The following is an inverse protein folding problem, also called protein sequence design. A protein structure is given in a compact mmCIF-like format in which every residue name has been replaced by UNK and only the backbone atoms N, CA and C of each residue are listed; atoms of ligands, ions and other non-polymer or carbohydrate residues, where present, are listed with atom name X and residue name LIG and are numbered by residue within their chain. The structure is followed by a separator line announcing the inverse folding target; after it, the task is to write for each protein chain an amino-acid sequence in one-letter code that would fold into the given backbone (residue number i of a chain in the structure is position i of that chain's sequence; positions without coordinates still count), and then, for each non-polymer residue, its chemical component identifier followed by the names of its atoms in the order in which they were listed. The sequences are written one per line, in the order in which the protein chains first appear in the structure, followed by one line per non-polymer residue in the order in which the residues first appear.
data_IF_823643331099
#
_entry.id   IF_823643331099
#
_cell.length_a   1.000
_cell.length_b   1.000
_cell.length_c   1.000
_cell.angle_alpha   90.00
_cell.angle_beta   90.00
_cell.angle_gamma   90.00
#
_symmetry.space_group_name_H-M   'P 1'
#
loop_
_entity.id
_entity.type
_entity.pdbx_description
1 polymer ?
#
# COMPACT_ATOMS: atom_id res chain seq x y z
N UNK A 1 -33.34 -46.22 38.11
CA UNK A 1 -33.06 -45.83 38.97
C UNK A 1 -31.18 -46.11 38.69
N UNK A 2 -30.59 -44.59 38.47
CA UNK A 2 -29.27 -44.98 38.32
C UNK A 2 -28.83 -43.40 38.27
N UNK A 3 -28.98 -42.27 39.06
CA UNK A 3 -28.28 -40.90 39.07
C UNK A 3 -28.16 -40.75 40.37
N UNK A 4 -27.39 -41.77 40.71
CA UNK A 4 -26.77 -41.51 42.16
C UNK A 4 -25.37 -41.99 42.50
N UNK A 5 -24.30 -41.92 41.67
CA UNK A 5 -23.15 -42.46 41.89
C UNK A 5 -22.35 -42.00 41.10
N UNK A 6 -21.90 -40.56 41.12
CA UNK A 6 -20.53 -40.26 41.30
C UNK A 6 -20.38 -39.03 42.25
N UNK A 7 -20.50 -39.38 43.22
CA UNK A 7 -19.99 -38.72 44.93
C UNK A 7 -19.47 -39.64 45.51
N UNK A 8 -17.89 -39.05 46.02
CA UNK A 8 -17.30 -40.30 47.06
C UNK A 8 -17.63 -40.12 48.23
N UNK A 9 -18.44 -41.18 48.31
CA UNK A 9 -19.28 -41.32 49.31
C UNK A 9 -18.79 -42.63 50.85
N UNK A 10 -17.39 -43.74 49.45
CA UNK A 10 -17.11 -44.41 49.91
C UNK A 10 -15.49 -44.44 49.71
N UNK A 11 -14.45 -45.03 50.95
CA UNK A 11 -13.19 -45.06 50.87
C UNK A 11 -12.88 -45.92 49.76
N UNK A 12 -11.63 -45.52 49.09
CA UNK A 12 -10.78 -46.72 48.13
C UNK A 12 -10.51 -47.19 48.93
N UNK A 13 -10.57 -48.58 48.07
CA UNK A 13 -10.24 -50.08 48.58
C UNK A 13 -8.71 -50.02 48.97
N UNK A 14 -8.32 -50.20 50.05
CA UNK A 14 -6.99 -50.25 50.44
C UNK A 14 -6.13 -51.46 49.39
N UNK A 15 -6.48 -52.06 48.59
CA UNK A 15 -5.53 -52.97 47.79
C UNK A 15 -4.91 -51.64 46.40
N UNK A 16 -6.20 -50.86 46.10
CA UNK A 16 -5.80 -50.20 44.94
C UNK A 16 -5.07 -48.64 44.93
N UNK A 17 -5.00 -48.23 46.83
CA UNK A 17 -4.32 -46.92 47.09
C UNK A 17 -2.83 -47.00 46.58
N UNK A 18 -1.85 -47.99 46.81
CA UNK A 18 -0.53 -47.90 46.06
C UNK A 18 -0.44 -47.78 44.64
N UNK A 19 -1.61 -47.99 43.61
CA UNK A 19 -1.64 -47.75 42.25
C UNK A 19 -2.12 -46.36 42.28
N UNK A 20 -3.12 -46.20 42.95
CA UNK A 20 -4.00 -45.07 42.77
C UNK A 20 -2.79 -43.37 42.98
N UNK A 21 -2.31 -43.81 44.50
CA UNK A 21 -0.68 -42.49 44.58
C UNK A 21 0.19 -43.17 43.63
N UNK A 22 0.26 -44.02 42.69
CA UNK A 22 1.58 -44.29 41.92
C UNK A 22 0.84 -43.16 40.96
N UNK A 23 -0.24 -43.46 40.54
CA UNK A 23 -1.01 -42.68 39.03
C UNK A 23 -1.18 -41.16 39.41
N UNK A 24 -1.43 -41.08 40.96
CA UNK A 24 -1.14 -39.36 40.94
C UNK A 24 0.25 -38.75 41.17
N UNK A 25 0.71 -39.68 41.15
CA UNK A 25 2.43 -39.08 41.30
C UNK A 25 3.07 -38.69 40.16
N UNK A 26 2.60 -39.94 38.46
CA UNK A 26 3.01 -39.59 37.38
C UNK A 26 1.74 -37.97 37.09
N UNK A 27 0.68 -38.27 37.47
CA UNK A 27 0.00 -36.70 36.70
C UNK A 27 0.48 -35.46 37.79
N UNK A 28 1.43 -35.73 38.65
CA UNK A 28 1.94 -34.36 39.34
C UNK A 28 3.08 -34.25 38.77
N UNK A 29 4.19 -35.10 37.98
CA UNK A 29 4.80 -35.43 37.35
C UNK A 29 5.70 -34.95 36.16
N UNK A 30 3.91 -34.34 35.43
CA UNK A 30 3.66 -34.08 33.90
C UNK A 30 4.04 -32.80 33.79
N UNK A 31 4.82 -32.04 33.18
CA UNK A 31 5.42 -31.16 32.44
C UNK A 31 4.32 -30.42 31.73
N UNK A 32 3.52 -30.94 31.35
CA UNK A 32 2.64 -30.12 30.23
C UNK A 32 1.10 -30.83 30.03
N UNK A 33 0.08 -30.36 29.60
CA UNK A 33 -1.15 -30.73 29.30
C UNK A 33 -1.37 -32.50 28.26
N UNK A 34 -0.64 -32.32 27.24
CA UNK A 34 -0.74 -32.97 26.45
C UNK A 34 -0.11 -34.52 26.99
N UNK A 35 1.38 -34.31 28.23
CA UNK A 35 1.88 -35.19 28.99
C UNK A 35 0.89 -35.61 29.97
N UNK A 36 -0.26 -34.52 30.65
CA UNK A 36 -0.80 -35.70 30.98
C UNK A 36 -1.76 -36.17 30.63
N UNK A 37 -2.54 -36.06 29.38
CA UNK A 37 -3.43 -36.17 28.81
C UNK A 37 -3.00 -37.65 28.29
N UNK A 38 -1.88 -37.63 27.85
CA UNK A 38 -1.14 -38.94 27.53
C UNK A 38 -0.92 -40.12 29.08
N UNK A 39 -0.69 -39.84 30.15
CA UNK A 39 -0.31 -40.23 31.48
C UNK A 39 -2.03 -40.99 31.48
N UNK A 40 -2.98 -40.59 31.44
CA UNK A 40 -4.55 -40.38 31.42
C UNK A 40 -4.54 -41.48 31.12
N UNK A 41 -4.56 -41.46 29.72
CA UNK A 41 -5.03 -42.69 28.32
C UNK A 41 -4.43 -43.24 28.22
N UNK A 42 -3.06 -43.81 29.00
CA UNK A 42 -2.42 -45.04 28.94
C UNK A 42 -1.99 -45.41 30.62
N UNK A 43 -1.39 -44.90 31.39
CA UNK A 43 -1.45 -45.26 33.05
C UNK A 43 -2.41 -45.83 33.29
N UNK A 44 -3.66 -45.41 33.46
CA UNK A 44 -4.91 -45.82 33.89
C UNK A 44 -5.66 -47.07 33.56
N UNK A 45 -4.76 -47.83 32.48
CA UNK A 45 -4.82 -49.07 31.88
C UNK A 45 -4.64 -50.43 33.02
N UNK A 46 -3.68 -50.19 34.05
CA UNK A 46 -3.22 -50.31 35.00
C UNK A 46 -4.49 -50.77 36.23
N UNK A 47 -5.40 -49.91 36.08
CA UNK A 47 -6.34 -49.49 37.31
C UNK A 47 -7.30 -50.60 37.16
N UNK A 48 -7.86 -50.28 34.96
CA UNK A 48 -9.24 -50.31 34.65
C UNK A 48 -8.31 -50.52 32.99
N UNK A 49 -8.70 -52.27 33.16
CA UNK A 49 -8.24 -52.91 31.47
C UNK A 49 -9.23 -52.21 30.27
N UNK A 50 -8.87 -51.18 29.53
CA UNK A 50 -9.99 -50.73 28.50
C UNK A 50 -9.68 -50.71 27.17
N UNK A 51 -10.34 -51.52 26.19
CA UNK A 51 -10.19 -50.92 24.65
C UNK A 51 -9.17 -50.01 24.26
N UNK A 52 -9.90 -48.91 24.51
CA UNK A 52 -9.16 -47.69 24.63
C UNK A 52 -9.64 -46.20 25.49
N UNK A 53 -8.45 -45.57 25.47
CA UNK A 53 -9.13 -44.12 26.05
C UNK A 53 -8.78 -43.23 25.26
N UNK A 54 -9.67 -42.13 25.44
CA UNK A 54 -9.52 -40.81 24.61
C UNK A 54 -9.99 -39.90 25.72
N UNK A 55 -8.92 -38.42 25.92
CA UNK A 55 -8.57 -37.67 26.24
C UNK A 55 -8.89 -36.60 25.74
N UNK A 56 -10.05 -35.81 25.75
CA UNK A 56 -10.81 -34.49 25.48
C UNK A 56 -10.70 -32.87 25.56
N UNK A 57 -10.10 -31.84 25.42
CA UNK A 57 -10.29 -30.64 25.95
C UNK A 57 -11.89 -29.85 26.39
N UNK A 58 -11.92 -28.85 26.33
CA UNK A 58 -13.32 -28.24 26.50
C UNK A 58 -14.07 -28.10 25.35
N UNK A 59 -12.61 -27.48 24.26
CA UNK A 59 -13.22 -26.82 23.06
C UNK A 59 -13.88 -28.59 22.36
N UNK A 60 -13.46 -29.46 22.82
CA UNK A 60 -13.55 -30.69 22.14
C UNK A 60 -12.63 -31.38 21.39
N UNK A 61 -11.29 -30.81 21.20
CA UNK A 61 -10.42 -31.06 20.74
C UNK A 61 -9.82 -32.76 21.20
N UNK A 62 -9.77 -33.29 20.83
CA UNK A 62 -8.62 -34.86 21.33
C UNK A 62 -7.32 -34.62 21.33
N UNK A 63 -7.25 -34.45 22.81
CA UNK A 63 -5.68 -34.40 23.31
C UNK A 63 -4.87 -35.38 23.18
N UNK A 64 -5.48 -36.64 23.39
CA UNK A 64 -4.93 -38.17 23.27
C UNK A 64 -5.84 -38.84 23.44
N UNK A 65 -5.17 -40.18 22.82
CA UNK A 65 -5.57 -41.65 22.68
C UNK A 65 -4.59 -42.75 23.18
N UNK A 66 -5.44 -43.47 23.82
CA UNK A 66 -4.49 -44.81 24.13
C UNK A 66 -3.36 -45.10 23.19
N UNK A 67 -1.92 -45.43 24.09
CA UNK A 67 -0.75 -45.41 22.36
C UNK A 67 -0.51 -43.83 21.85
N UNK A 68 -1.05 -43.29 21.77
CA UNK A 68 -0.91 -42.14 21.16
C UNK A 68 -1.10 -40.28 21.75
N UNK A 69 0.55 -39.93 22.14
CA UNK A 69 0.12 -38.66 22.67
C UNK A 69 -0.65 -37.72 21.83
N UNK A 70 -0.53 -37.80 20.56
CA UNK A 70 -1.58 -36.86 19.72
C UNK A 70 -1.36 -37.22 18.36
N UNK A 71 -2.99 -37.55 17.83
CA UNK A 71 -3.79 -38.58 16.73
C UNK A 71 -3.35 -36.95 15.96
N UNK A 72 -2.40 -37.04 14.62
CA UNK A 72 -2.02 -36.22 13.52
C UNK A 72 -2.41 -36.57 11.92
N UNK A 73 -3.06 -37.68 12.08
CA UNK A 73 -3.88 -38.10 10.86
C UNK A 73 -4.84 -38.37 10.72
N UNK A 74 -5.71 -37.65 9.71
CA UNK A 74 -6.82 -37.97 9.75
C UNK A 74 -7.67 -39.21 9.33
N UNK A 75 -7.39 -39.90 9.96
CA UNK A 75 -8.31 -41.66 9.81
C UNK A 75 -9.88 -41.11 9.83
N UNK A 76 -10.52 -42.36 9.29
CA UNK A 76 -11.64 -42.15 9.28
C UNK A 76 -12.74 -42.14 10.54
N UNK A 77 -12.30 -43.10 11.48
CA UNK A 77 -12.35 -43.44 13.12
C UNK A 77 -12.29 -41.60 13.33
N UNK A 78 -10.99 -41.30 13.35
CA UNK A 78 -11.11 -39.53 14.16
C UNK A 78 -12.42 -38.17 13.37
N UNK A 79 -12.31 -38.88 11.83
CA UNK A 79 -13.32 -37.93 11.18
C UNK A 79 -14.62 -37.62 11.92
N UNK A 80 -15.38 -39.39 12.29
CA UNK A 80 -16.33 -40.08 12.53
C UNK A 80 -16.75 -39.12 13.97
N UNK A 81 -15.29 -39.55 14.63
CA UNK A 81 -14.96 -39.25 16.38
C UNK A 81 -15.45 -37.55 16.34
N UNK A 82 -14.67 -36.74 15.70
CA UNK A 82 -14.65 -34.94 15.65
C UNK A 82 -16.50 -35.11 15.38
N UNK A 83 -17.52 -35.57 14.17
CA UNK A 83 -18.02 -35.07 13.84
C UNK A 83 -19.73 -35.87 15.40
N UNK A 84 -19.14 -36.48 16.24
CA UNK A 84 -19.84 -37.52 16.68
C UNK A 84 -19.62 -36.70 18.46
N UNK A 85 -18.57 -36.42 18.75
CA UNK A 85 -17.95 -35.32 19.58
C UNK A 85 -19.41 -34.44 20.23
N UNK A 86 -19.64 -33.71 19.26
CA UNK A 86 -20.69 -32.25 19.96
C UNK A 86 -21.61 -33.01 20.39
N UNK A 87 -22.14 -34.16 20.06
CA UNK A 87 -23.61 -35.01 20.37
C UNK A 87 -23.25 -35.57 21.55
N UNK A 88 -22.09 -36.42 21.54
CA UNK A 88 -22.06 -37.27 23.08
C UNK A 88 -21.71 -36.58 24.31
N UNK A 89 -20.85 -35.19 23.87
CA UNK A 89 -20.04 -34.27 25.03
C UNK A 89 -21.72 -33.77 25.91
N UNK A 90 -22.91 -33.64 25.18
CA UNK A 90 -23.95 -32.84 25.67
C UNK A 90 -24.60 -34.09 26.22
N UNK A 91 -24.39 -35.18 26.13
CA UNK A 91 -24.92 -36.80 26.69
C UNK A 91 -24.39 -37.21 27.94
N UNK A 92 -23.10 -37.22 27.77
CA UNK A 92 -22.25 -37.05 28.79
C UNK A 92 -22.04 -36.01 29.88
N UNK A 93 -22.60 -34.59 29.01
CA UNK A 93 -22.54 -33.34 30.33
C UNK A 93 -23.94 -33.53 30.89
N UNK A 94 -24.73 -34.46 30.88
CA UNK A 94 -26.26 -34.50 31.53
C UNK A 94 -26.24 -35.61 32.17
N UNK A 95 -25.21 -36.38 32.07
CA UNK A 95 -25.02 -37.59 32.70
C UNK A 95 -23.54 -38.74 32.42
N UNK A 96 -22.98 -37.89 33.68
CA UNK A 96 -21.52 -38.92 33.78
C UNK A 96 -21.54 -39.74 34.20
N UNK A 97 -20.72 -40.34 34.03
CA UNK A 97 -20.28 -42.06 34.39
C UNK A 97 -20.75 -42.84 32.93
N UNK A 98 -21.35 -44.15 33.16
CA UNK A 98 -20.97 -45.18 32.54
C UNK A 98 -22.38 -44.54 30.91
N UNK A 99 -22.17 -45.09 30.12
CA UNK A 99 -23.12 -44.62 28.94
C UNK A 99 -23.03 -46.12 27.95
N UNK A 100 -24.20 -46.37 27.65
CA UNK A 100 -24.26 -47.54 26.55
C UNK A 100 -25.17 -47.05 25.94
N UNK A 101 -24.63 -47.68 24.19
CA UNK A 101 -25.77 -46.96 23.20
C UNK A 101 -27.13 -46.87 23.63
N UNK A 102 -27.30 -48.23 24.05
CA UNK A 102 -28.91 -48.63 24.44
C UNK A 102 -29.90 -47.78 24.70
N UNK A 103 -29.12 -46.76 25.76
CA UNK A 103 -29.97 -45.68 26.75
C UNK A 103 -30.07 -44.08 26.07
N UNK A 104 -30.04 -44.26 24.54
CA UNK A 104 -29.98 -42.95 23.60
C UNK A 104 -30.15 -43.25 22.46
N UNK A 105 -30.23 -44.59 21.42
CA UNK A 105 -30.28 -44.92 20.23
C UNK A 105 -31.26 -44.44 19.31
N UNK A 106 -32.39 -43.94 20.21
CA UNK A 106 -33.40 -43.47 19.33
C UNK A 106 -33.50 -42.11 18.84
N UNK A 107 -32.60 -41.33 20.04
CA UNK A 107 -32.22 -39.98 19.65
C UNK A 107 -31.25 -39.56 19.27
N UNK A 108 -30.34 -40.80 18.81
CA UNK A 108 -29.14 -40.48 18.36
C UNK A 108 -29.00 -40.18 16.62
N UNK A 109 -28.24 -39.48 16.28
CA UNK A 109 -27.87 -39.77 14.49
C UNK A 109 -27.59 -41.10 14.12
N UNK A 110 -27.74 -40.80 13.01
CA UNK A 110 -27.71 -42.69 12.57
C UNK A 110 -26.05 -42.79 11.88
N UNK A 111 -25.08 -41.79 12.23
CA UNK A 111 -23.99 -41.67 11.79
C UNK A 111 -23.15 -41.87 13.10
N UNK A 112 -23.98 -41.42 14.16
CA UNK A 112 -23.39 -41.83 15.51
C UNK A 112 -23.65 -42.97 15.92
N UNK A 113 -24.40 -43.87 15.38
CA UNK A 113 -25.31 -45.26 15.77
C UNK A 113 -23.95 -45.81 15.14
N UNK A 114 -24.09 -45.95 13.49
CA UNK A 114 -23.51 -46.52 13.13
C UNK A 114 -21.80 -46.73 13.26
N UNK A 115 -21.16 -45.39 13.46
CA UNK A 115 -19.73 -45.34 13.71
C UNK A 115 -19.65 -46.13 15.23
N UNK A 116 -20.76 -45.67 15.88
CA UNK A 116 -20.28 -46.85 17.44
C UNK A 116 -20.34 -47.77 17.39
N UNK A 117 -21.12 -49.20 16.41
CA UNK A 117 -21.28 -50.09 16.74
C UNK A 117 -19.92 -50.76 15.70
N UNK A 118 -19.19 -49.76 14.89
CA UNK A 118 -17.73 -50.13 13.81
C UNK A 118 -16.63 -49.77 14.89
N UNK A 119 -16.81 -48.94 15.45
CA UNK A 119 -15.28 -48.82 16.36
C UNK A 119 -15.43 -48.43 18.22
N UNK A 120 -16.72 -48.65 18.49
CA UNK A 120 -16.63 -48.71 19.96
C UNK A 120 -17.49 -49.68 20.39
N UNK A 121 -17.03 -50.60 21.60
CA UNK A 121 -17.34 -51.24 22.09
C UNK A 121 -19.18 -51.33 22.87
N UNK A 122 -19.66 -52.19 23.84
CA UNK A 122 -20.81 -52.21 24.66
C UNK A 122 -21.16 -50.91 25.49
N UNK A 123 -19.91 -49.96 25.80
CA UNK A 123 -20.17 -48.99 26.30
C UNK A 123 -19.45 -47.54 26.67
N UNK A 124 -19.08 -46.61 27.48
CA UNK A 124 -18.00 -45.56 27.18
C UNK A 124 -18.35 -45.29 28.87
N UNK A 125 -17.03 -45.58 29.94
CA UNK A 125 -16.91 -44.64 30.88
C UNK A 125 -16.39 -43.28 31.25
N UNK A 126 -17.33 -42.09 31.19
CA UNK A 126 -16.97 -40.89 31.24
C UNK A 126 -16.59 -40.00 32.25
N UNK A 127 -15.44 -39.64 32.22
CA UNK A 127 -14.84 -38.67 33.49
C UNK A 127 -14.75 -37.38 33.26
N UNK A 128 -15.88 -36.38 33.86
CA UNK A 128 -15.34 -35.03 33.53
C UNK A 128 -14.49 -34.34 33.83
N UNK A 129 -13.55 -33.66 33.08
CA UNK A 129 -12.38 -32.91 33.71
C UNK A 129 -12.90 -31.47 34.09
N UNK A 130 -12.96 -31.05 35.74
CA UNK A 130 -13.71 -29.81 35.65
C UNK A 130 -12.49 -28.56 36.68
N UNK A 131 -12.50 -27.61 36.40
CA UNK A 131 -12.20 -26.50 37.44
C UNK A 131 -12.54 -26.83 38.43
N UNK A 132 -11.68 -25.78 39.54
CA UNK A 132 -12.16 -25.93 40.76
C UNK A 132 -13.82 -24.68 40.93
N UNK A 133 -13.91 -23.84 39.61
CA UNK A 133 -15.12 -22.84 39.64
C UNK A 133 -16.20 -23.71 38.76
N UNK A 134 -15.98 -25.14 38.32
CA UNK A 134 -17.03 -25.91 37.92
C UNK A 134 -16.87 -26.19 36.40
N UNK A 135 -16.08 -24.89 35.66
CA UNK A 135 -16.13 -24.56 34.18
C UNK A 135 -15.50 -26.01 34.00
N UNK A 136 -15.56 -26.71 32.65
CA UNK A 136 -15.56 -27.72 32.03
C UNK A 136 -13.43 -27.82 31.60
N UNK A 137 -12.59 -28.29 31.58
CA UNK A 137 -11.33 -28.69 31.27
C UNK A 137 -11.21 -29.68 29.95
N UNK A 138 -12.54 -30.77 29.83
CA UNK A 138 -12.08 -31.96 29.03
C UNK A 138 -12.58 -33.25 29.63
N UNK A 139 -12.67 -34.14 29.19
CA UNK A 139 -13.40 -35.23 28.85
C UNK A 139 -12.04 -36.92 29.31
N UNK A 140 -12.38 -37.43 29.92
CA UNK A 140 -11.68 -38.68 29.96
C UNK A 140 -12.71 -39.97 29.91
N UNK A 141 -12.58 -40.14 28.51
CA UNK A 141 -13.69 -41.47 28.41
C UNK A 141 -12.61 -43.17 27.90
N UNK A 142 -13.22 -43.89 28.91
CA UNK A 142 -12.33 -45.26 29.03
C UNK A 142 -13.18 -46.50 27.78
N UNK A 143 -13.29 -46.96 27.02
CA UNK A 143 -14.25 -47.50 26.38
C UNK A 143 -14.06 -49.41 26.66
N UNK A 144 -15.26 -49.42 27.40
CA UNK A 144 -15.56 -50.63 27.86
C UNK A 144 -16.18 -51.81 27.44
N UNK A 145 -16.38 -53.16 27.32
CA UNK A 145 -17.40 -53.82 27.17
C UNK A 145 -18.24 -54.24 27.82
N UNK A 146 -17.96 -54.07 29.15
CA UNK A 146 -18.55 -54.23 30.62
C UNK A 146 -18.77 -52.74 31.34
N UNK A 147 -19.72 -52.19 32.28
CA UNK A 147 -19.61 -51.26 33.42
C UNK A 147 -18.53 -51.64 34.22
N UNK A 148 -17.49 -50.76 34.36
CA UNK A 148 -16.75 -50.82 35.21
C UNK A 148 -17.41 -51.15 36.72
N UNK A 149 -16.60 -52.65 37.71
CA UNK A 149 -16.72 -52.75 38.67
C UNK A 149 -17.07 -51.82 39.58
N UNK A 150 -18.26 -51.83 40.84
CA UNK A 150 -18.38 -50.85 41.51
C UNK A 150 -16.77 -50.55 42.28
N UNK A 151 -16.26 -51.41 42.95
CA UNK A 151 -15.36 -50.99 43.66
C UNK A 151 -14.41 -49.99 43.22
N UNK A 152 -13.94 -49.76 41.75
CA UNK A 152 -12.67 -49.16 41.05
C UNK A 152 -13.33 -47.72 41.02
N UNK A 153 -15.10 -47.22 40.87
CA UNK A 153 -15.34 -46.19 40.55
C UNK A 153 -15.08 -45.28 41.54
N UNK A 154 -14.84 -45.70 42.91
CA UNK A 154 -14.04 -44.00 44.12
C UNK A 154 -12.99 -43.78 44.04
N UNK A 155 -11.96 -45.14 43.18
CA UNK A 155 -10.59 -44.71 42.54
C UNK A 155 -10.27 -44.11 41.53
N UNK A 156 -10.84 -44.51 40.34
CA UNK A 156 -11.02 -43.52 39.45
C UNK A 156 -11.68 -42.04 39.72
N UNK A 157 -13.11 -41.72 40.72
CA UNK A 157 -13.32 -40.46 40.61
C UNK A 157 -12.45 -39.70 42.25
N UNK A 158 -11.58 -40.40 42.70
CA UNK A 158 -10.13 -39.71 43.26
C UNK A 158 -9.20 -39.28 42.35
N UNK A 159 -8.51 -40.23 41.29
CA UNK A 159 -7.93 -40.06 40.52
C UNK A 159 -8.03 -38.37 39.65
N UNK A 160 -9.26 -38.96 39.10
CA UNK A 160 -9.85 -37.14 38.43
C UNK A 160 -10.22 -36.35 39.57
N UNK A 161 -9.71 -36.14 40.48
CA UNK A 161 -9.85 -35.06 41.67
C UNK A 161 -8.51 -34.67 41.54
N UNK A 162 -7.32 -35.70 41.37
CA UNK A 162 -6.03 -35.28 40.80
C UNK A 162 -5.49 -34.67 39.70
N UNK A 163 -6.09 -35.12 38.72
CA UNK A 163 -6.10 -34.75 37.09
C UNK A 163 -6.41 -33.54 36.86
N UNK A 164 -7.70 -32.95 37.60
CA UNK A 164 -8.54 -31.47 37.68
C UNK A 164 -7.08 -30.67 38.02
N UNK A 165 -6.79 -30.87 39.05
CA UNK A 165 -5.67 -30.27 39.88
C UNK A 165 -4.50 -30.08 39.25
N UNK A 166 -3.74 -30.38 38.87
CA UNK A 166 -2.53 -30.84 37.72
C UNK A 166 -3.42 -29.70 36.27
N UNK A 167 -4.52 -30.52 35.35
CA UNK A 167 -4.53 -29.95 34.48
C UNK A 167 -4.86 -28.30 34.51
N UNK A 168 -5.64 -28.11 35.43
CA UNK A 168 -5.73 -26.52 35.76
C UNK A 168 -4.30 -25.36 36.01
N UNK A 169 -3.60 -25.83 36.91
CA UNK A 169 -2.14 -25.63 36.95
C UNK A 169 -1.36 -24.92 35.79
N UNK A 170 -1.47 -26.04 34.47
CA UNK A 170 -1.17 -26.09 33.96
C UNK A 170 -1.76 -25.07 32.70
N UNK A 171 -3.24 -25.38 32.50
CA UNK A 171 -3.66 -24.61 31.38
C UNK A 171 -3.51 -22.84 32.14
N UNK A 172 -3.12 -22.57 33.08
CA UNK A 172 -3.37 -21.58 32.95
C UNK A 172 -5.13 -20.93 33.36
N UNK A 173 -5.48 -19.58 33.92
CA UNK A 173 -6.76 -18.84 33.61
C UNK A 173 -7.21 -18.44 32.39
N UNK A 174 -8.34 -18.49 32.33
CA UNK A 174 -8.77 -18.58 31.06
C UNK A 174 -8.72 -17.09 30.56
N UNK A 175 -8.06 -16.37 29.85
CA UNK A 175 -8.21 -15.44 29.05
C UNK A 175 -9.97 -15.03 28.06
N UNK A 176 -10.22 -14.57 28.44
CA UNK A 176 -11.79 -14.52 27.71
C UNK A 176 -11.40 -13.45 26.56
N UNK A 177 -11.86 -14.46 25.31
CA UNK A 177 -11.56 -13.69 23.82
C UNK A 177 -12.42 -11.99 24.00
N UNK A 178 -11.45 -11.36 23.13
CA UNK A 178 -11.76 -10.43 22.62
C UNK A 178 -13.49 -10.03 22.46
N UNK A 179 -13.91 -11.17 22.09
CA UNK A 179 -15.85 -11.19 21.72
C UNK A 179 -16.49 -11.43 22.91
N UNK A 180 -15.58 -12.44 24.19
CA UNK A 180 -16.36 -12.77 25.01
C UNK A 180 -16.17 -11.89 25.98
N UNK A 181 -15.36 -10.48 25.99
CA UNK A 181 -15.17 -9.67 26.78
C UNK A 181 -15.81 -8.32 26.31
N UNK A 182 -16.39 -8.30 24.71
CA UNK A 182 -17.23 -7.48 24.12
C UNK A 182 -18.73 -7.67 24.62
N UNK A 183 -18.93 -9.00 24.59
CA UNK A 183 -20.48 -9.42 25.02
C UNK A 183 -20.63 -9.68 26.94
N UNK A 184 -19.78 -9.12 27.34
CA UNK A 184 -19.62 -8.74 28.84
C UNK A 184 -19.98 -7.52 29.42
N UNK A 185 -19.63 -6.42 28.08
CA UNK A 185 -20.41 -5.21 28.51
C UNK A 185 -21.44 -5.00 28.47
N UNK A 186 -21.89 -4.02 29.21
CA UNK A 186 -23.64 -3.62 28.80
C UNK A 186 -23.74 -2.62 27.75
N UNK A 187 -24.76 -3.06 27.60
CA UNK A 187 -25.78 -2.03 26.15
C UNK A 187 -25.19 -0.58 26.45
N UNK A 188 -25.06 0.00 27.62
CA UNK A 188 -24.65 1.50 28.37
C UNK A 188 -23.22 1.50 27.55
N UNK A 189 -22.51 0.66 27.94
CA UNK A 189 -21.31 0.80 27.72
C UNK A 189 -20.62 0.65 25.89
N UNK A 190 -21.28 -0.37 25.63
CA UNK A 190 -21.25 -0.37 24.22
C UNK A 190 -21.67 0.77 23.25
N UNK A 191 -22.77 1.77 24.04
CA UNK A 191 -23.29 2.78 23.16
C UNK A 191 -22.38 3.71 23.64
N UNK A 192 -21.93 4.36 24.49
CA UNK A 192 -20.41 5.52 25.02
C UNK A 192 -19.42 4.52 24.20
N UNK A 193 -18.88 3.71 23.96
CA UNK A 193 -17.83 3.23 23.41
C UNK A 193 -17.86 3.41 21.69
N UNK A 194 -18.94 3.73 21.14
CA UNK A 194 -19.89 3.39 19.73
C UNK A 194 -19.79 4.90 19.71
N UNK A 195 -20.23 6.14 20.80
CA UNK A 195 -20.31 7.57 20.64
C UNK A 195 -19.20 7.90 20.24
N UNK A 196 -17.95 7.34 21.74
CA UNK A 196 -17.14 8.34 21.71
C UNK A 196 -15.96 7.45 20.37
N UNK A 197 -16.02 6.45 19.63
CA UNK A 197 -15.81 6.05 18.72
C UNK A 197 -16.27 7.19 17.40
N UNK A 198 -17.74 7.56 17.54
CA UNK A 198 -18.06 8.64 16.51
C UNK A 198 -17.65 9.65 16.31
N UNK A 199 -17.60 10.10 17.87
CA UNK A 199 -16.72 11.40 18.01
C UNK A 199 -15.35 11.50 17.73
N UNK A 200 -14.50 10.68 18.00
CA UNK A 200 -13.29 10.40 17.42
C UNK A 200 -13.06 10.43 15.72
N UNK A 201 -14.09 10.05 15.13
CA UNK A 201 -14.00 10.01 13.38
C UNK A 201 -14.58 11.83 12.89
N UNK A 202 -15.34 12.48 14.08
CA UNK A 202 -15.52 13.47 13.80
C UNK A 202 -14.13 14.56 13.87
N UNK A 203 -13.40 13.84 14.59
CA UNK A 203 -11.90 15.47 14.75
C UNK A 203 -11.43 15.76 13.09
N UNK A 204 -11.54 17.15 13.33
CA UNK A 204 -11.01 17.70 11.91
C UNK A 204 -9.12 17.81 12.23
N UNK A 205 -8.99 17.34 10.86
CA UNK A 205 -7.51 16.83 10.28
C UNK A 205 -7.26 17.38 8.95
N UNK A 206 -6.10 17.78 8.92
CA UNK A 206 -5.53 18.65 7.40
C UNK A 206 -5.24 17.88 6.45
N UNK A 207 -5.65 17.09 5.35
CA UNK A 207 -5.85 16.37 4.35
C UNK A 207 -4.01 17.25 3.83
N UNK A 208 -3.38 15.60 3.73
CA UNK A 208 -1.78 15.62 3.13
C UNK A 208 -2.09 14.75 2.16
N UNK A 209 -1.04 14.95 0.92
CA UNK A 209 -0.76 14.34 -0.10
C UNK A 209 0.82 14.57 -0.03
N UNK A 210 1.37 13.61 -0.70
CA UNK A 210 3.07 13.04 -0.78
C UNK A 210 3.05 12.61 -1.96
N UNK A 211 4.14 13.04 -3.06
CA UNK A 211 4.36 13.10 -4.49
C UNK A 211 5.28 13.62 -4.90
N UNK A 212 6.63 12.72 -5.48
CA UNK A 212 7.71 12.84 -6.28
C UNK A 212 7.76 14.63 -6.59
N UNK A 213 8.91 15.68 -6.75
CA UNK A 213 9.09 16.58 -6.60
C UNK A 213 10.30 16.84 -7.04
N UNK A 214 10.51 17.69 -8.21
CA UNK A 214 12.13 18.26 -8.10
C UNK A 214 12.21 19.74 -7.92
N UNK A 215 13.23 20.16 -8.05
CA UNK A 215 13.87 21.90 -8.27
C UNK A 215 13.44 22.40 -9.50
N UNK A 216 13.05 22.99 -10.16
CA UNK A 216 13.07 23.15 -11.28
C UNK A 216 13.00 24.60 -11.46
N UNK A 217 13.34 25.63 -12.41
CA UNK A 217 13.64 27.07 -12.48
C UNK A 217 12.27 27.47 -12.54
N UNK A 218 11.10 28.40 -11.98
CA UNK A 218 10.20 29.23 -11.61
C UNK A 218 9.79 29.54 -13.55
N UNK A 219 11.09 30.29 -13.77
CA UNK A 219 10.56 31.10 -15.04
C UNK A 219 12.07 30.49 -16.02
N UNK A 220 11.92 28.97 -16.46
CA UNK A 220 12.67 28.60 -17.89
C UNK A 220 11.75 29.42 -19.03
N UNK A 221 12.80 29.89 -19.86
CA UNK A 221 12.02 30.78 -21.10
C UNK A 221 13.21 29.62 -22.34
N UNK A 222 12.36 29.37 -23.07
CA UNK A 222 12.92 28.24 -24.23
C UNK A 222 13.58 29.25 -25.14
N UNK A 223 14.24 29.01 -25.74
CA UNK A 223 15.09 29.30 -26.19
C UNK A 223 14.98 28.53 -28.19
N UNK A 224 14.45 28.82 -28.42
CA UNK A 224 13.77 28.48 -30.02
C UNK A 224 15.21 28.82 -31.41
N UNK A 225 15.24 28.32 -32.36
CA UNK A 225 15.37 28.61 -33.52
C UNK A 225 14.52 29.68 -34.14
N UNK A 226 15.27 31.19 -34.73
CA UNK A 226 14.14 31.87 -34.86
C UNK A 226 13.81 31.91 -36.54
N UNK A 227 14.73 31.30 -37.22
CA UNK A 227 14.51 30.90 -38.58
C UNK A 227 14.92 29.00 -38.80
N UNK A 228 14.58 28.33 -39.76
CA UNK A 228 14.92 27.49 -40.74
C UNK A 228 16.25 27.17 -40.84
N UNK A 229 17.20 26.21 -40.86
CA UNK A 229 18.58 26.91 -41.11
C UNK A 229 19.37 25.52 -40.22
N UNK A 230 20.89 25.35 -40.18
CA UNK A 230 21.70 24.14 -39.61
C UNK A 230 22.48 25.15 -38.45
N UNK A 231 22.43 24.20 -37.69
CA UNK A 231 22.66 24.66 -36.47
C UNK A 231 24.58 24.67 -36.20
N UNK A 232 24.92 25.67 -36.61
CA UNK A 232 26.81 25.61 -36.99
C UNK A 232 27.58 25.51 -35.82
N UNK A 233 27.57 26.33 -34.45
CA UNK A 233 27.98 26.37 -33.60
C UNK A 233 27.24 26.43 -32.28
N UNK A 234 27.29 25.83 -31.08
CA UNK A 234 26.79 25.54 -30.08
C UNK A 234 27.94 26.90 -29.06
N UNK A 235 27.64 27.95 -28.76
CA UNK A 235 28.83 28.17 -28.18
C UNK A 235 28.67 28.14 -26.62
N UNK A 236 28.15 27.75 -26.00
CA UNK A 236 28.14 27.57 -24.72
C UNK A 236 27.67 26.15 -24.24
N UNK A 237 28.37 25.79 -23.24
CA UNK A 237 28.29 24.69 -22.30
C UNK A 237 26.81 24.60 -21.78
N UNK A 238 26.49 23.21 -21.74
CA UNK A 238 25.22 22.63 -20.37
C UNK A 238 25.61 22.80 -19.42
N UNK A 239 24.82 23.75 -18.61
CA UNK A 239 24.36 24.25 -17.38
C UNK A 239 25.28 25.82 -16.75
N UNK A 240 25.47 26.13 -18.13
CA UNK A 240 26.55 27.25 -18.25
C UNK A 240 25.73 28.44 -17.91
N UNK A 241 26.43 29.53 -16.41
CA UNK A 241 25.88 30.83 -16.70
C UNK A 241 25.81 31.58 -17.97
N UNK A 242 25.32 32.33 -18.37
CA UNK A 242 24.69 33.08 -19.47
C UNK A 242 24.48 34.34 -18.77
N UNK A 243 24.83 35.70 -19.51
CA UNK A 243 24.19 36.99 -19.44
C UNK A 243 23.45 37.75 -20.39
N UNK A 244 22.18 38.44 -20.46
CA UNK A 244 21.90 39.17 -21.20
C UNK A 244 22.71 39.60 -22.66
N UNK A 245 22.46 38.70 -23.83
CA UNK A 245 22.86 39.45 -24.87
C UNK A 245 24.51 38.51 -25.54
N UNK A 246 24.92 37.14 -24.20
CA UNK A 246 25.62 36.34 -24.94
C UNK A 246 25.31 35.54 -25.92
N UNK A 247 25.84 35.27 -26.80
CA UNK A 247 25.64 33.95 -28.18
C UNK A 247 25.87 32.86 -27.72
N UNK A 248 24.29 32.21 -27.88
CA UNK A 248 23.96 30.84 -27.13
C UNK A 248 23.75 29.71 -28.52
N UNK A 249 23.82 30.04 -29.92
CA UNK A 249 24.06 29.67 -30.29
C UNK A 249 24.21 30.01 -31.94
N UNK A 250 24.82 29.81 -32.98
CA UNK A 250 24.68 30.44 -34.51
C UNK A 250 24.23 29.57 -35.60
N UNK A 251 23.35 29.51 -36.43
CA UNK A 251 22.73 29.10 -37.40
C UNK A 251 23.75 29.38 -38.57
N UNK A 252 24.19 28.31 -39.45
CA UNK A 252 24.76 28.36 -40.52
C UNK A 252 24.05 29.84 -42.08
N UNK A 253 25.02 30.59 -41.84
CA UNK A 253 25.31 31.96 -42.39
C UNK A 253 25.42 31.51 -44.15
N UNK A 254 26.03 30.65 -44.22
CA UNK A 254 26.75 30.68 -45.86
C UNK A 254 25.58 31.35 -46.84
N UNK A 255 24.71 30.39 -46.81
CA UNK A 255 23.56 30.51 -47.48
C UNK A 255 23.00 32.07 -47.49
N UNK A 256 22.72 32.48 -46.53
CA UNK A 256 22.37 33.43 -46.47
C UNK A 256 23.40 34.88 -46.44
N UNK A 257 24.47 34.84 -46.59
CA UNK A 257 25.56 36.05 -46.72
C UNK A 257 25.46 35.86 -48.56
N UNK A 258 25.65 34.74 -48.93
CA UNK A 258 25.25 34.40 -50.70
C UNK A 258 24.64 34.97 -50.84
N UNK A 259 22.91 35.10 -50.56
CA UNK A 259 21.92 35.47 -50.94
C UNK A 259 21.71 37.05 -50.63
N UNK A 260 22.41 37.32 -49.42
CA UNK A 260 22.35 38.91 -49.32
C UNK A 260 23.56 39.65 -50.46
N UNK A 261 24.47 39.12 -50.40
CA UNK A 261 25.60 39.82 -51.99
C UNK A 261 24.48 39.86 -53.12
N UNK A 262 23.89 38.65 -53.63
CA UNK A 262 23.35 38.74 -54.91
C UNK A 262 22.03 39.64 -55.00
N UNK A 263 21.20 39.62 -54.06
CA UNK A 263 19.98 40.84 -53.64
C UNK A 263 20.40 42.19 -53.29
N UNK A 264 21.91 42.42 -53.00
CA UNK A 264 22.98 43.81 -52.55
C UNK A 264 23.38 44.42 -54.16
N UNK A 265 23.56 43.24 -55.50
CA UNK A 265 23.99 43.70 -56.37
C UNK A 265 22.29 44.02 -57.72
N UNK A 266 21.31 43.11 -56.89
CA UNK A 266 20.07 43.21 -58.06
C UNK A 266 19.78 44.63 -57.36
N UNK A 267 19.96 45.48 -56.69
CA UNK A 267 19.49 46.68 -55.79
C UNK A 267 20.38 47.50 -56.69
N UNK A 268 21.64 47.34 -56.47
CA UNK A 268 22.39 48.11 -57.43
C UNK A 268 22.24 48.65 -59.06
N UNK A 269 21.98 46.78 -59.37
CA UNK A 269 21.19 47.18 -61.22
C UNK A 269 19.82 47.94 -61.32
N UNK A 270 19.00 47.62 -60.50
CA UNK A 270 17.39 48.55 -60.59
C UNK A 270 17.41 50.12 -59.91
N UNK A 271 18.42 50.11 -59.25
CA UNK A 271 18.76 51.64 -59.12
C UNK A 271 19.15 52.34 -59.95
N UNK A 272 20.55 51.71 -61.11
CA UNK A 272 21.03 52.19 -61.98
C UNK A 272 20.11 52.21 -63.39
N UNK A 273 18.79 51.49 -63.17
CA UNK A 273 18.15 51.48 -64.25
C UNK A 273 17.24 52.85 -64.06
N UNK A 274 16.43 52.61 -62.61
CA UNK A 274 15.91 53.86 -62.51
C UNK A 274 16.42 55.45 -62.69
N UNK A 275 17.58 55.36 -62.29
CA UNK A 275 18.29 56.63 -62.32
C UNK A 275 18.53 56.83 -63.91
N UNK A 276 19.04 56.07 -64.40
CA UNK A 276 19.26 56.19 -65.98
C UNK A 276 17.61 56.72 -66.86
N UNK A 277 16.51 55.99 -66.64
CA UNK A 277 15.47 56.34 -67.04
C UNK A 277 14.42 57.75 -66.42
N UNK A 278 14.89 58.22 -65.59
CA UNK A 278 15.13 59.41 -64.55
C UNK A 278 15.41 60.61 -65.68
N UNK A 279 16.37 60.23 -66.09
CA UNK A 279 17.35 60.95 -66.98
C UNK A 279 16.87 61.02 -68.31
N UNK A 280 15.83 59.92 -68.63
CA UNK A 280 15.52 59.95 -70.17
C UNK A 280 14.05 60.77 -70.30
N UNK A 281 13.46 60.89 -69.19
CA UNK A 281 11.51 61.05 -68.72
C UNK A 281 11.64 62.17 -68.86
N UNK A 282 12.73 63.10 -68.99
CA UNK A 282 12.42 64.92 -69.38
C UNK A 282 12.00 64.99 -70.37
N UNK A 283 12.19 64.23 -71.21
CA UNK A 283 11.61 64.38 -72.34
C UNK A 283 10.42 64.15 -73.89
N UNK A 284 9.79 63.08 -72.66
CA UNK A 284 8.56 62.68 -73.00
C UNK A 284 7.31 61.94 -71.73
N UNK A 285 6.42 62.66 -72.55
CA UNK A 285 5.48 61.83 -71.39
C UNK A 285 5.12 60.42 -71.10
N UNK A 286 5.03 60.04 -72.66
CA UNK A 286 5.48 58.32 -72.70
C UNK A 286 6.11 57.79 -71.41
N UNK A 287 7.37 57.91 -71.18
CA UNK A 287 8.64 57.94 -70.38
C UNK A 287 8.21 57.96 -68.43
N UNK A 288 6.49 58.29 -68.06
CA UNK A 288 6.38 59.06 -66.83
C UNK A 288 5.51 57.40 -66.58
N UNK A 289 5.06 56.69 -67.34
CA UNK A 289 4.92 54.99 -67.35
C UNK A 289 6.06 54.04 -66.88
N UNK A 290 7.42 54.33 -67.48
CA UNK A 290 7.93 53.64 -67.03
C UNK A 290 8.83 53.95 -65.91
N UNK A 291 8.80 55.24 -65.50
CA UNK A 291 9.67 55.71 -64.43
C UNK A 291 8.72 54.93 -62.71
N UNK A 292 6.99 54.61 -63.03
CA UNK A 292 6.26 54.08 -62.18
C UNK A 292 6.53 52.57 -62.16
N UNK A 293 6.88 52.41 -63.09
CA UNK A 293 7.55 50.63 -63.11
C UNK A 293 8.76 50.34 -62.74
N UNK A 294 9.58 51.23 -62.84
CA UNK A 294 11.09 50.92 -62.58
C UNK A 294 11.19 51.38 -61.07
N UNK A 295 10.64 52.48 -60.44
CA UNK A 295 10.14 52.61 -59.21
C UNK A 295 9.85 51.74 -58.73
N UNK A 296 8.34 50.70 -58.44
CA UNK A 296 8.16 49.43 -58.47
C UNK A 296 9.28 48.82 -58.06
N UNK A 297 10.01 48.16 -59.15
CA UNK A 297 11.01 47.31 -59.24
C UNK A 297 11.89 47.74 -58.40
N UNK A 298 12.54 48.87 -58.25
CA UNK A 298 13.32 49.38 -57.59
C UNK A 298 13.13 48.70 -55.89
N UNK A 299 12.10 49.52 -55.71
CA UNK A 299 11.53 49.09 -54.33
C UNK A 299 11.06 48.02 -53.89
N UNK A 300 10.72 46.83 -54.66
CA UNK A 300 10.62 45.45 -54.76
C UNK A 300 11.73 44.77 -54.30
N UNK A 301 12.87 45.15 -54.89
CA UNK A 301 14.62 44.49 -54.70
C UNK A 301 14.71 45.47 -53.24
N UNK A 302 14.87 46.80 -52.87
CA UNK A 302 15.27 46.91 -51.97
C UNK A 302 14.43 46.35 -50.88
N UNK A 303 13.15 45.60 -50.88
CA UNK A 303 12.48 45.41 -49.77
C UNK A 303 12.86 43.50 -49.89
N UNK A 304 13.27 43.05 -51.00
CA UNK A 304 14.04 41.98 -51.09
C UNK A 304 15.70 42.11 -50.50
N UNK A 305 16.05 43.01 -50.13
CA UNK A 305 17.13 43.24 -49.44
C UNK A 305 17.35 43.20 -48.17
N UNK A 306 16.30 43.79 -47.31
CA UNK A 306 15.99 44.46 -46.12
C UNK A 306 15.39 42.93 -45.79
N UNK A 307 14.74 42.30 -46.56
CA UNK A 307 14.11 41.13 -45.73
C UNK A 307 15.36 39.93 -45.60
N UNK A 308 16.60 39.62 -46.64
CA UNK A 308 17.51 38.76 -46.68
C UNK A 308 18.51 39.66 -45.09
N UNK A 309 18.70 40.75 -45.28
CA UNK A 309 19.35 41.13 -43.85
C UNK A 309 18.87 41.51 -42.45
N UNK A 310 17.35 41.18 -42.52
CA UNK A 310 16.54 40.76 -41.39
C UNK A 310 16.88 39.21 -41.11
N UNK A 311 17.23 38.45 -41.78
CA UNK A 311 17.08 37.05 -41.69
C UNK A 311 18.38 37.07 -41.02
N UNK A 312 19.44 37.34 -41.74
CA UNK A 312 20.91 37.22 -41.79
C UNK A 312 20.82 37.87 -39.97
N UNK A 313 20.42 39.05 -39.08
CA UNK A 313 20.92 39.39 -37.78
C UNK A 313 19.52 38.10 -36.95
N UNK A 314 19.31 37.26 -37.75
CA UNK A 314 18.26 36.40 -36.60
C UNK A 314 19.50 34.84 -36.62
N UNK A 315 21.01 35.17 -37.23
CA UNK A 315 21.66 33.46 -37.46
C UNK A 315 22.38 33.38 -36.01
N UNK A 316 22.64 34.38 -35.41
CA UNK A 316 23.17 34.68 -34.01
C UNK A 316 22.36 34.46 -33.22
N UNK A 317 21.74 33.39 -32.25
CA UNK A 317 20.94 33.76 -31.11
C UNK A 317 21.33 34.05 -30.00
N UNK A 318 21.02 35.05 -29.00
CA UNK A 318 21.66 35.58 -27.69
C UNK A 318 20.52 35.43 -27.02
N UNK A 319 20.99 35.39 -25.36
CA UNK A 319 20.90 34.84 -24.18
C UNK A 319 19.88 36.64 -24.21
N UNK A 320 18.40 36.06 -23.61
CA UNK A 320 17.43 37.50 -23.88
C UNK A 320 17.57 37.83 -22.44
N UNK A 321 17.86 37.18 -21.27
CA UNK A 321 18.29 37.98 -19.92
C UNK A 321 19.34 36.83 -19.35
N UNK A 322 19.83 37.11 -18.20
CA UNK A 322 20.74 36.43 -17.09
C UNK A 322 20.07 35.22 -17.24
N UNK A 323 21.04 34.19 -17.04
CA UNK A 323 20.43 32.71 -16.19
C UNK A 323 21.29 31.67 -16.75
N UNK A 324 20.99 30.31 -16.49
CA UNK A 324 21.70 28.93 -16.87
C UNK A 324 21.44 28.24 -18.16
N UNK A 325 21.98 28.21 -19.47
CA UNK A 325 21.23 27.89 -19.82
C UNK A 325 21.55 26.06 -20.27
N UNK A 326 20.04 25.26 -20.04
CA UNK A 326 19.75 23.90 -19.59
C UNK A 326 19.47 23.20 -21.00
N UNK A 327 20.47 22.52 -21.59
CA UNK A 327 19.97 21.42 -21.93
C UNK A 327 20.94 20.34 -22.45
N UNK A 328 20.56 19.27 -23.04
CA UNK A 328 21.84 18.14 -23.11
C UNK A 328 23.26 17.98 -23.56
N UNK A 329 24.00 17.51 -24.47
CA UNK A 329 25.11 17.54 -25.30
C UNK A 329 25.15 18.26 -26.20
N UNK A 330 26.22 19.23 -26.46
CA UNK A 330 26.17 20.60 -27.34
C UNK A 330 26.43 19.29 -29.24
N UNK A 331 26.93 18.22 -28.92
CA UNK A 331 27.41 17.59 -30.23
C UNK A 331 25.95 16.86 -30.99
N UNK A 332 24.48 16.94 -29.82
CA UNK A 332 23.72 16.31 -30.77
C UNK A 332 23.23 17.31 -31.33
N UNK A 333 23.43 18.43 -31.43
CA UNK A 333 23.16 19.80 -31.76
C UNK A 333 23.74 20.28 -33.19
N UNK A 334 25.09 20.22 -33.48
CA UNK A 334 26.03 21.00 -34.45
C UNK A 334 25.64 19.75 -35.57
N UNK A 335 25.18 20.25 -36.71
CA UNK A 335 25.34 20.22 -37.83
C UNK A 335 23.89 19.50 -37.95
N UNK A 336 23.08 19.68 -37.16
CA UNK A 336 21.13 19.57 -36.98
C UNK A 336 20.64 20.54 -37.49
N UNK A 337 19.81 19.73 -38.52
CA UNK A 337 18.96 20.72 -39.50
C UNK A 337 17.85 21.19 -38.39
N UNK A 338 17.32 22.38 -37.91
CA UNK A 338 16.35 23.27 -37.30
C UNK A 338 15.32 24.03 -37.86
N UNK A 339 13.87 23.61 -37.29
CA UNK A 339 12.61 24.78 -37.96
C UNK A 339 12.30 25.56 -36.75
N UNK A 340 11.76 27.15 -37.47
CA UNK A 340 11.63 27.70 -37.05
C UNK A 340 10.64 27.09 -35.73
N UNK A 341 10.92 27.67 -34.68
CA UNK A 341 10.27 27.47 -33.02
C UNK A 341 10.64 26.06 -32.50
N UNK A 342 11.39 25.76 -33.01
CA UNK A 342 12.27 24.39 -32.33
C UNK A 342 13.35 24.61 -31.50
N UNK A 343 12.63 24.01 -30.04
CA UNK A 343 13.55 24.25 -29.06
C UNK A 343 14.64 23.52 -28.49
N UNK A 344 15.76 24.31 -28.87
CA UNK A 344 17.26 23.94 -28.58
C UNK A 344 17.49 23.95 -27.32
N UNK A 345 17.24 24.39 -26.41
CA UNK A 345 17.70 25.03 -24.88
C UNK A 345 16.72 25.91 -24.62
N UNK A 346 16.85 25.37 -22.45
CA UNK A 346 15.97 26.17 -21.92
C UNK A 346 17.21 27.27 -21.31
N UNK A 347 16.70 28.28 -20.98
CA UNK A 347 17.37 29.59 -20.26
C UNK A 347 16.97 30.10 -18.79
N UNK A 348 17.50 29.66 -17.61
CA UNK A 348 16.66 29.16 -16.13
C UNK A 348 17.10 30.42 -15.39
N UNK A 349 16.50 30.70 -14.49
CA UNK A 349 16.62 31.74 -13.78
C UNK A 349 17.37 31.16 -12.31
N UNK A 350 18.88 30.96 -11.92
CA UNK A 350 18.90 30.07 -10.70
C UNK A 350 18.67 30.40 -9.19
N UNK A 351 18.20 32.50 -9.53
CA UNK A 351 18.01 32.80 -8.67
C UNK A 351 16.51 32.65 -7.74
N UNK A 352 15.67 31.93 -8.74
CA UNK A 352 14.11 31.95 -8.37
C UNK A 352 13.95 30.67 -8.84
N UNK A 353 14.21 29.54 -7.70
CA UNK A 353 14.09 28.15 -7.78
C UNK A 353 12.82 27.71 -7.35
N UNK A 354 11.80 27.00 -7.97
CA UNK A 354 10.50 26.82 -8.04
C UNK A 354 10.65 24.99 -7.63
N UNK A 355 9.20 24.52 -7.95
CA UNK A 355 9.42 23.09 -7.34
C UNK A 355 8.11 22.36 -8.25
N UNK A 356 8.90 22.03 -9.00
CA UNK A 356 7.81 20.56 -10.06
C UNK A 356 7.22 19.62 -9.40
N UNK A 357 5.73 19.34 -8.94
CA UNK A 357 5.02 18.02 -8.30
C UNK A 357 4.36 17.54 -9.28
N UNK A 358 4.72 15.76 -9.21
CA UNK A 358 3.78 15.79 -10.26
C UNK A 358 3.05 14.38 -9.32
N UNK A 359 1.80 15.12 -9.48
CA UNK A 359 0.54 14.09 -7.70
C UNK A 359 -0.34 13.05 -8.63
N UNK A 360 0.33 12.09 -8.30
CA UNK A 360 -0.14 11.28 -8.36
C UNK A 360 -2.14 10.99 -8.25
N UNK A 361 -2.76 11.06 -9.51
CA UNK A 361 -3.99 10.57 -9.76
C UNK A 361 -4.97 10.61 -8.35
N UNK A 362 -4.52 8.88 -8.03
CA UNK A 362 -4.50 8.21 -7.31
C UNK A 362 -4.71 8.83 -5.61
N UNK A 363 -3.70 9.75 -5.80
CA UNK A 363 -3.69 10.95 -4.51
C UNK A 363 -3.56 12.27 -4.70
N UNK A 364 -4.73 12.46 -5.53
CA UNK A 364 -5.38 13.60 -5.92
C UNK A 364 -6.00 14.23 -4.41
N UNK A 365 -5.78 15.78 -4.58
CA UNK A 365 -6.48 16.30 -3.30
C UNK A 365 -7.15 17.40 -3.78
N UNK A 366 -8.03 17.94 -3.34
CA UNK A 366 -9.06 19.19 -3.30
C UNK A 366 -7.71 20.02 -3.56
N UNK A 367 -7.04 20.77 -4.26
CA UNK A 367 -6.23 21.37 -4.50
C UNK A 367 -6.66 22.68 -4.71
N UNK A 368 -6.20 23.95 -3.51
CA UNK A 368 -6.40 25.37 -4.04
C UNK A 368 -5.30 26.11 -4.28
N UNK A 369 -4.97 27.04 -5.56
CA UNK A 369 -3.96 27.66 -5.31
C UNK A 369 -3.51 28.99 -4.08
N UNK A 370 -2.26 28.25 -3.31
CA UNK A 370 -2.14 29.38 -2.38
C UNK A 370 -1.86 28.40 -1.10
N UNK A 371 -1.89 26.62 -1.47
CA UNK A 371 -1.66 26.01 -0.39
C UNK A 371 -0.30 25.25 -0.50
N UNK A 372 -0.39 25.08 1.14
CA UNK A 372 1.16 24.89 1.81
C UNK A 372 2.05 23.69 1.12
N UNK A 373 3.16 23.70 0.76
CA UNK A 373 4.11 22.53 0.34
C UNK A 373 5.55 22.60 1.22
N UNK A 374 5.49 21.63 1.45
CA UNK A 374 6.67 21.23 2.27
C UNK A 374 7.83 19.96 1.17
N UNK A 375 8.73 20.64 0.95
CA UNK A 375 9.82 19.69 -0.38
C UNK A 375 10.46 19.16 0.62
N UNK A 376 10.94 17.72 0.84
CA UNK A 376 11.87 16.91 1.17
C UNK A 376 12.73 16.57 0.47
N UNK A 377 13.88 17.24 0.50
CA UNK A 377 15.12 16.37 -0.80
C UNK A 377 15.60 15.17 -0.46
N UNK A 378 16.17 14.36 -1.44
CA UNK A 378 16.56 13.59 -1.56
C UNK A 378 18.42 13.66 -0.65
N UNK A 379 18.82 14.48 -0.92
CA UNK A 379 19.83 15.08 -0.59
C UNK A 379 20.16 15.98 1.43
N UNK A 380 18.52 16.29 1.73
CA UNK A 380 18.78 16.58 2.92
C UNK A 380 17.41 16.11 3.56
N UNK A 381 17.03 15.24 3.76
CA UNK A 381 15.71 14.48 4.21
C UNK A 381 15.52 15.02 6.07
N UNK A 382 16.11 15.57 6.61
CA UNK A 382 16.02 16.51 7.86
C UNK A 382 15.62 17.97 7.91
N UNK A 383 16.03 18.52 7.18
CA UNK A 383 15.65 19.70 6.52
C UNK A 383 14.37 20.31 5.20
N UNK A 384 13.51 20.17 5.69
CA UNK A 384 12.26 20.00 4.71
C UNK A 384 11.97 22.18 4.34
N UNK A 385 12.05 22.20 2.97
CA UNK A 385 11.86 23.34 2.33
C UNK A 385 10.36 23.69 2.27
N UNK A 386 9.99 25.37 2.80
CA UNK A 386 8.82 25.65 2.99
C UNK A 386 8.25 26.09 1.59
N UNK A 387 7.51 26.14 0.88
CA UNK A 387 6.54 26.83 -0.17
C UNK A 387 5.55 26.70 -0.55
N UNK A 388 5.17 27.23 -1.54
CA UNK A 388 3.45 27.85 -1.97
C UNK A 388 2.81 27.61 -3.35
N UNK A 389 2.34 26.83 -3.70
CA UNK A 389 1.17 26.22 -4.65
C UNK A 389 1.15 27.54 -5.81
N UNK A 390 1.05 27.37 -6.44
CA UNK A 390 0.97 29.05 -7.49
C UNK A 390 0.35 28.32 -9.10
N UNK A 391 0.54 27.01 -9.28
CA UNK A 391 -0.20 26.66 -10.65
C UNK A 391 -0.25 24.91 -10.38
N UNK A 392 -1.84 24.50 -10.90
CA UNK A 392 -2.53 23.31 -11.04
C UNK A 392 -2.58 22.58 -12.39
N UNK A 393 -1.83 22.01 -13.11
CA UNK A 393 -2.60 21.05 -14.20
C UNK A 393 -3.82 20.79 -13.93
N UNK A 394 -4.75 20.68 -14.73
CA UNK A 394 -6.63 20.41 -14.69
C UNK A 394 -6.13 19.29 -15.82
N UNK A 395 -5.37 18.93 -16.51
CA UNK A 395 -5.14 17.48 -17.34
C UNK A 395 -4.15 16.61 -16.26
N UNK A 396 -4.07 15.13 -16.30
CA UNK A 396 -3.21 14.32 -15.90
C UNK A 396 -2.18 14.14 -17.18
N UNK A 397 -1.22 14.14 -17.01
CA UNK A 397 -0.13 13.56 -18.04
C UNK A 397 0.79 12.59 -17.50
N UNK A 398 1.07 11.33 -17.75
CA UNK A 398 2.28 10.77 -17.07
C UNK A 398 3.29 11.52 -17.00
N UNK A 399 4.18 10.73 -15.33
CA UNK A 399 5.13 11.38 -15.12
C UNK A 399 6.22 10.70 -15.74
N UNK A 400 7.55 11.25 -15.59
CA UNK A 400 8.84 10.86 -15.97
C UNK A 400 9.06 8.78 -15.34
N UNK A 401 8.59 8.62 -14.01
CA UNK A 401 8.12 7.36 -13.69
C UNK A 401 7.19 6.53 -14.22
N UNK A 402 6.55 7.18 -15.60
CA UNK A 402 5.25 6.36 -16.12
C UNK A 402 3.75 6.08 -15.45
N UNK A 403 3.65 6.88 -14.06
CA UNK A 403 2.29 7.43 -13.77
C UNK A 403 1.87 8.28 -13.52
N UNK A 404 0.33 8.09 -14.31
CA UNK A 404 -0.76 8.91 -14.60
C UNK A 404 -1.15 10.50 -13.62
N UNK A 405 -0.07 11.72 -13.27
CA UNK A 405 -0.14 12.49 -12.51
C UNK A 405 -0.29 13.90 -12.90
N UNK A 406 -0.66 14.45 -11.73
CA UNK A 406 -0.98 16.25 -12.25
C UNK A 406 0.77 17.04 -11.80
N UNK A 407 0.34 18.07 -12.91
CA UNK A 407 1.74 19.27 -12.55
C UNK A 407 1.17 20.11 -12.02
N UNK A 408 1.77 20.18 -10.97
CA UNK A 408 1.92 20.80 -10.21
C UNK A 408 3.01 21.92 -10.01
N UNK A 409 3.11 23.44 -9.90
CA UNK A 409 4.11 24.09 -9.45
C UNK A 409 4.03 25.02 -8.43
N UNK A 410 5.18 25.26 -7.39
CA UNK A 410 5.08 26.32 -6.09
C UNK A 410 6.49 26.27 -5.94
N UNK A 411 6.36 27.69 -5.74
CA UNK A 411 7.58 28.28 -5.36
C UNK A 411 7.71 28.64 -3.83
N UNK A 412 8.86 28.88 -3.66
CA UNK A 412 9.66 28.94 -1.93
C UNK A 412 9.02 29.93 -1.90
N UNK A 413 9.15 30.12 -0.30
CA UNK A 413 8.68 30.94 0.68
C UNK A 413 9.41 32.19 0.59
N UNK A 414 11.12 31.54 0.91
CA UNK A 414 12.52 32.35 0.99
C UNK A 414 13.32 31.95 0.18
N UNK A 415 14.70 32.55 0.13
CA UNK A 415 15.78 32.65 -0.74
C UNK A 415 16.46 30.95 0.12
N UNK A 416 16.14 30.27 -0.58
CA UNK A 416 16.80 28.85 -0.22
C UNK A 416 17.87 28.47 -1.29
N UNK A 417 19.49 28.81 -0.72
CA UNK A 417 20.59 29.02 -1.38
C UNK A 417 21.02 27.37 -1.69
N UNK A 418 20.58 26.15 -1.25
CA UNK A 418 20.96 24.94 -1.48
C UNK A 418 19.66 24.28 -2.19
N UNK A 419 18.67 25.30 -2.46
CA UNK A 419 17.27 24.69 -3.41
C UNK A 419 18.37 24.17 -5.08
N UNK A 420 19.19 23.71 -5.48
CA UNK A 420 19.92 23.75 -7.18
C UNK A 420 19.12 23.27 -7.64
N UNK A 421 18.46 23.71 -8.71
CA UNK A 421 17.81 23.30 -9.88
C UNK A 421 18.26 21.91 -10.35
N UNK A 422 17.56 20.88 -10.48
CA UNK A 422 17.73 19.47 -10.98
C UNK A 422 17.66 18.32 -9.44
N UNK A 423 17.66 18.78 -8.32
CA UNK A 423 17.41 18.11 -6.89
C UNK A 423 15.84 17.50 -7.16
N UNK A 424 16.08 16.27 -6.66
CA UNK A 424 14.80 15.47 -6.36
C UNK A 424 14.66 15.11 -5.20
N UNK A 425 13.24 14.69 -4.94
CA UNK A 425 12.70 14.41 -3.61
C UNK A 425 11.25 14.49 -3.23
N UNK A 426 10.86 14.16 -2.43
CA UNK A 426 9.81 14.16 -1.82
C UNK A 426 8.27 15.58 -2.04
N UNK A 427 7.46 16.08 -1.97
CA UNK A 427 6.67 17.27 -1.09
C UNK A 427 5.65 16.71 -1.34
N UNK A 428 5.30 17.00 0.38
CA UNK A 428 4.09 16.89 0.92
C UNK A 428 3.06 18.18 0.90
N UNK A 429 2.09 17.97 0.09
CA UNK A 429 1.00 19.06 -0.31
C UNK A 429 -0.08 19.05 1.25
N UNK A 430 -0.24 20.40 1.48
CA UNK A 430 -1.49 20.56 2.51
C UNK A 430 -2.84 20.70 2.14
N UNK A 431 -3.66 20.35 1.84
CA UNK A 431 -4.94 20.37 1.54
C UNK A 431 -6.20 20.92 2.67
N UNK A 432 -7.57 21.30 2.00
CA UNK A 432 -8.23 21.51 3.15
C UNK A 432 -8.52 20.43 4.60
N UNK A 433 -9.27 21.06 5.11
CA UNK A 433 -9.40 20.15 6.25
C UNK A 433 -10.89 19.48 6.34
N UNK A 434 -10.70 18.17 6.96
CA UNK A 434 -11.71 16.71 6.66
C UNK A 434 -11.87 16.02 8.13
N UNK A 435 -13.19 15.30 8.32
CA UNK A 435 -13.05 14.66 9.03
C UNK A 435 -12.34 13.21 9.18
N UNK A 436 -11.63 13.04 10.08
CA UNK A 436 -10.66 11.75 10.16
C UNK A 436 -11.47 10.44 9.76
N UNK A 437 -12.44 10.40 10.20
CA UNK A 437 -13.29 9.16 9.24
C UNK A 437 -13.16 9.25 7.85
N UNK A 438 -13.63 10.59 7.35
CA UNK A 438 -13.24 10.42 5.69
C UNK A 438 -12.08 10.19 5.23
N UNK A 439 -10.75 11.22 6.04
CA UNK A 439 -9.39 11.17 5.70
C UNK A 439 -8.80 9.31 5.78
N UNK A 440 -9.49 8.27 6.80
CA UNK A 440 -8.55 7.38 7.20
C UNK A 440 -9.28 6.25 5.46
N UNK A 441 -10.83 6.65 5.58
CA UNK A 441 -11.77 5.97 4.58
C UNK A 441 -11.72 5.83 3.32
N UNK A 442 -11.10 7.30 2.76
CA UNK A 442 -11.09 7.83 2.17
C UNK A 442 -10.88 6.89 0.51
N UNK A 443 -9.49 6.01 0.85
CA UNK A 443 -8.85 5.04 -0.16
C UNK A 443 -9.66 3.65 -0.69
N UNK A 444 -10.13 3.56 0.66
CA UNK A 444 -10.91 2.08 0.78
C UNK A 444 -12.76 2.78 -0.06
N UNK A 445 -13.28 3.56 0.30
CA UNK A 445 -14.02 4.15 -0.36
C UNK A 445 -14.12 4.67 -1.69
N UNK A 446 -12.78 4.94 -1.84
CA UNK A 446 -12.29 5.43 -3.84
C UNK A 446 -12.41 4.13 -4.39
N UNK A 447 -12.05 3.06 -4.19
CA UNK A 447 -11.86 1.91 -4.70
C UNK A 447 -12.84 0.88 -4.85
N UNK A 448 -13.93 1.07 -3.58
CA UNK A 448 -15.15 0.30 -3.54
C UNK A 448 -16.27 1.23 -4.68
N UNK A 449 -16.03 2.28 -4.52
CA UNK A 449 -16.58 2.89 -5.51
C UNK A 449 -16.34 2.91 -7.09
N UNK A 450 -15.04 2.99 -7.17
CA UNK A 450 -14.39 2.10 -8.65
C UNK A 450 -15.20 0.83 -9.08
N UNK A 451 -15.26 -0.09 -7.71
CA UNK A 451 -15.42 -1.24 -7.83
C UNK A 451 -16.91 -1.43 -8.27
N UNK A 452 -17.65 -0.87 -7.39
CA UNK A 452 -19.29 -0.89 -7.44
C UNK A 452 -20.05 -0.26 -8.52
N UNK A 453 -18.99 1.08 -9.27
CA UNK A 453 -19.87 2.23 -10.27
C UNK A 453 -20.45 2.70 -9.79
N UNK A 454 -20.70 2.97 -8.39
CA UNK A 454 -21.63 3.87 -7.92
C UNK A 454 -20.76 4.76 -6.97
#
# INVERSE_FOLDING_TARGET
MAAEELTPATPVDAALAPLVAWLESRARAAGSVAELAFSMANDTYSLLPFRQALVFSGNGQLQAVSGLAKPTEDSPYLVWLRRSWPWLAERLAARPGWLELADGAAEAPPEVVGGWHEWWPRGVFALPLLRRDGSPLGWLCLLLDEPPEPRLVPALLQLTQSWNYCWEAMAGRPRPGLKDRWQALSLKQRRLIGIGLAVFFLLPVRQTSLAPAEVVARDAMAVTAPIDGVVKTVHVRPNQPVKAGDILFSLDDTTLRNRLAVAGKSVAVADAELMAATQKAFDSVQSKGDLALLGGRAQERRAELAAVQAQLSRVDVPAPHDGVAVFGDPDDWLGRPVSTGERLMLLADPAKPGVLIHLPVANAVALETGAAVKLFLTVLPLSPMSGTLTETSYQAMLSPDGVASYRLRATFDGKEEEARIGLRGTAKIYGGWVCLGYYLLRRPLATLREWSGW
#
